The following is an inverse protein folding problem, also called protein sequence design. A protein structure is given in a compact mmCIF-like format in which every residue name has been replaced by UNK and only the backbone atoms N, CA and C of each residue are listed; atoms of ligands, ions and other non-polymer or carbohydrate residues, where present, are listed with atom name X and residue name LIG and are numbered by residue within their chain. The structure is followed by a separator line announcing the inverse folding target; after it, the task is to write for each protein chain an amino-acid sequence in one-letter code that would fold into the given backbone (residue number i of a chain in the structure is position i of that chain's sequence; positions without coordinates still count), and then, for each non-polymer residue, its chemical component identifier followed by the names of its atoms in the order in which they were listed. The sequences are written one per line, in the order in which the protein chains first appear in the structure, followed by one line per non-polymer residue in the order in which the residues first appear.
data_IF_784756327301
#
_entry.id   IF_784756327301
#
_cell.length_a   1.000
_cell.length_b   1.000
_cell.length_c   1.000
_cell.angle_alpha   90.00
_cell.angle_beta   90.00
_cell.angle_gamma   90.00
#
_symmetry.space_group_name_H-M   'P 1'
#
loop_
_entity.id
_entity.type
_entity.pdbx_description
1 polymer ?
#
# COMPACT_ATOMS: atom_id res chain seq x y z
N UNK A 1 26.15 24.43 40.87
CA UNK A 1 26.45 24.67 39.57
C UNK A 1 25.77 23.14 38.89
N UNK A 2 26.32 22.23 39.61
CA UNK A 2 26.04 20.59 39.34
C UNK A 2 24.80 20.54 38.90
N UNK A 3 23.26 20.96 39.61
CA UNK A 3 22.01 21.26 39.30
C UNK A 3 21.71 21.67 38.47
N UNK A 4 22.18 22.47 37.96
CA UNK A 4 21.31 23.52 37.02
C UNK A 4 21.58 22.52 35.43
N UNK A 5 23.37 22.03 35.49
CA UNK A 5 23.08 21.37 34.26
C UNK A 5 22.80 19.80 34.26
N UNK A 6 21.81 19.11 35.20
CA UNK A 6 20.92 18.68 35.60
C UNK A 6 19.98 18.70 34.49
N UNK A 7 19.15 19.31 34.99
CA UNK A 7 18.42 20.32 34.48
C UNK A 7 18.30 20.43 33.26
N UNK A 8 19.19 20.98 32.74
CA UNK A 8 19.76 21.07 31.08
C UNK A 8 19.61 19.88 30.70
N UNK A 9 20.18 19.17 30.97
CA UNK A 9 20.53 17.43 30.62
C UNK A 9 18.76 16.80 30.34
N UNK A 10 18.51 16.71 31.25
CA UNK A 10 17.31 16.15 31.48
C UNK A 10 16.06 16.83 30.66
N UNK A 11 16.18 18.26 30.23
CA UNK A 11 15.54 19.51 29.37
C UNK A 11 15.98 18.65 28.05
N UNK A 12 16.76 17.87 27.48
CA UNK A 12 17.40 17.57 26.85
C UNK A 12 17.00 16.33 26.19
N UNK A 13 16.99 15.96 26.91
CA UNK A 13 16.70 14.17 26.39
C UNK A 13 15.55 14.36 26.41
N UNK A 14 14.33 15.08 27.03
CA UNK A 14 13.19 15.05 26.90
C UNK A 14 12.30 15.49 25.83
N UNK A 15 13.61 16.43 24.89
CA UNK A 15 13.33 17.00 23.61
C UNK A 15 13.60 15.88 22.11
N UNK A 16 14.28 14.65 23.05
CA UNK A 16 15.00 14.01 21.71
C UNK A 16 13.88 12.54 21.79
N UNK A 17 13.01 12.21 22.97
CA UNK A 17 11.55 11.51 22.33
C UNK A 17 10.36 12.47 21.95
N UNK A 18 10.68 12.56 20.91
CA UNK A 18 9.75 12.31 19.56
C UNK A 18 9.32 11.32 19.45
N UNK A 19 8.52 10.68 20.46
CA UNK A 19 7.61 9.33 19.78
C UNK A 19 6.90 9.62 19.43
N UNK A 20 7.14 9.55 17.77
CA UNK A 20 6.13 9.28 16.74
C UNK A 20 5.06 8.49 17.40
N UNK A 21 4.63 8.65 17.97
CA UNK A 21 2.79 7.86 18.40
C UNK A 21 2.54 7.92 17.19
N UNK A 22 2.80 6.77 15.84
CA UNK A 22 1.92 6.33 14.71
C UNK A 22 0.13 6.00 15.46
N UNK A 23 -0.69 7.20 15.03
CA UNK A 23 -1.85 6.29 15.39
C UNK A 23 -2.41 5.01 15.05
N UNK A 24 -2.85 4.45 16.11
CA UNK A 24 -2.86 2.71 16.69
C UNK A 24 -4.20 2.56 15.37
N UNK A 25 -4.47 1.85 14.33
CA UNK A 25 -5.30 1.53 13.74
C UNK A 25 -6.65 1.16 14.06
N UNK A 26 -7.71 1.91 14.11
CA UNK A 26 -8.78 1.83 14.94
C UNK A 26 -9.84 0.76 14.50
N UNK A 27 -9.76 -0.47 14.73
CA UNK A 27 -10.51 -2.06 14.56
C UNK A 27 -12.01 -2.08 15.02
N UNK A 28 -12.62 -1.09 15.81
CA UNK A 28 -13.52 -1.10 16.26
C UNK A 28 -14.53 -0.05 15.87
N UNK A 29 -14.15 1.17 15.33
CA UNK A 29 -15.30 1.85 14.32
C UNK A 29 -15.61 3.10 15.40
N UNK A 30 -16.70 3.74 14.97
CA UNK A 30 -17.55 3.47 13.94
C UNK A 30 -17.09 3.85 12.87
N UNK A 31 -17.14 3.20 11.32
CA UNK A 31 -16.83 3.81 10.25
C UNK A 31 -17.93 3.97 9.17
N UNK A 32 -17.41 4.76 8.26
CA UNK A 32 -18.39 5.15 7.33
C UNK A 32 -17.37 5.68 6.22
N UNK A 33 -18.54 6.13 5.21
CA UNK A 33 -18.08 6.50 3.74
C UNK A 33 -18.24 7.63 3.02
N UNK A 34 -18.36 8.81 4.57
CA UNK A 34 -18.81 10.77 3.72
C UNK A 34 -17.12 10.93 4.11
N UNK A 35 -16.99 11.99 4.00
CA UNK A 35 -16.12 12.97 3.98
C UNK A 35 -15.48 13.18 6.02
N UNK A 36 -14.52 12.52 6.28
CA UNK A 36 -13.85 12.73 7.57
C UNK A 36 -14.55 11.52 8.15
N UNK A 37 -15.08 10.24 7.66
CA UNK A 37 -15.51 9.07 8.52
C UNK A 37 -14.27 8.00 8.79
N UNK A 38 -14.02 7.33 9.58
CA UNK A 38 -12.80 6.32 9.66
C UNK A 38 -13.44 5.14 8.66
N UNK A 39 -12.04 4.96 7.80
CA UNK A 39 -12.15 3.73 7.04
C UNK A 39 -12.28 2.63 7.57
N UNK A 40 -12.70 1.55 7.25
CA UNK A 40 -12.98 0.19 7.93
C UNK A 40 -11.87 -0.95 6.97
N UNK A 41 -11.61 -1.56 7.89
CA UNK A 41 -10.49 -2.56 7.69
C UNK A 41 -10.94 -3.40 6.23
N UNK A 42 -10.24 -3.91 5.87
CA UNK A 42 -9.97 -4.72 4.60
C UNK A 42 -8.90 -4.79 3.82
N UNK A 43 -9.37 -6.21 3.10
CA UNK A 43 -8.75 -7.04 2.04
C UNK A 43 -8.89 -7.18 1.00
N UNK A 44 -7.69 -6.74 -0.19
CA UNK A 44 -7.61 -6.94 -1.52
C UNK A 44 -6.67 -7.96 -2.20
N UNK A 45 -6.69 -8.17 -2.89
CA UNK A 45 -5.78 -8.99 -3.87
C UNK A 45 -5.05 -8.53 -4.80
N UNK A 46 -3.66 -7.84 -4.44
CA UNK A 46 -2.98 -7.19 -4.98
C UNK A 46 -1.59 -8.21 -5.93
N UNK A 47 -1.56 -7.83 -7.40
CA UNK A 47 -0.65 -8.45 -7.90
C UNK A 47 0.38 -8.19 -7.84
N UNK A 48 0.22 -6.85 -7.37
CA UNK A 48 2.18 -7.21 -6.57
C UNK A 48 2.52 -7.04 -4.64
N UNK A 49 1.68 -7.57 -4.53
CA UNK A 49 2.08 -8.70 -3.24
C UNK A 49 2.89 -9.62 -4.06
N UNK A 50 3.95 -9.31 -3.83
CA UNK A 50 4.69 -10.76 -4.20
C UNK A 50 4.29 -11.66 -3.12
N UNK A 51 4.31 -13.13 -4.05
CA UNK A 51 4.20 -14.02 -3.54
C UNK A 51 5.07 -14.48 -2.29
N UNK A 52 5.07 -13.76 -1.10
CA UNK A 52 6.12 -14.02 0.06
C UNK A 52 6.03 -15.45 0.41
N UNK A 53 7.02 -16.33 0.25
CA UNK A 53 7.08 -17.42 0.17
C UNK A 53 7.55 -18.03 -1.21
N UNK A 54 7.19 -17.41 -2.42
CA UNK A 54 7.95 -18.15 -3.55
C UNK A 54 9.49 -18.04 -3.43
N UNK A 55 10.10 -18.51 -3.09
CA UNK A 55 11.34 -18.91 -2.60
C UNK A 55 12.34 -19.32 -4.08
N UNK A 56 11.37 -19.98 -4.48
CA UNK A 56 12.24 -21.05 -6.36
C UNK A 56 11.87 -20.31 -7.67
N UNK A 57 10.70 -18.66 -6.83
CA UNK A 57 10.27 -17.90 -8.02
C UNK A 57 9.47 -18.71 -9.41
N UNK A 58 8.38 -19.41 -9.21
CA UNK A 58 8.09 -20.31 -10.07
C UNK A 58 6.57 -19.87 -9.82
N UNK A 59 6.12 -18.63 -9.36
CA UNK A 59 4.61 -18.09 -9.17
C UNK A 59 3.90 -19.03 -8.13
N UNK A 60 4.42 -20.29 -7.65
CA UNK A 60 3.31 -21.20 -7.04
C UNK A 60 4.24 -21.11 -5.31
N UNK A 61 3.60 -20.84 -4.20
CA UNK A 61 3.93 -21.07 -2.88
C UNK A 61 3.39 -22.11 -2.70
N UNK A 62 4.37 -23.57 -2.47
CA UNK A 62 3.90 -24.43 -2.16
C UNK A 62 4.83 -24.95 -0.86
N UNK A 63 4.45 -26.12 -1.02
CA UNK A 63 5.90 -27.04 -0.21
C UNK A 63 7.56 -27.28 -0.58
N UNK A 64 7.67 -26.93 -2.02
CA UNK A 64 8.90 -26.87 -2.50
C UNK A 64 9.55 -25.73 -1.96
N UNK A 65 8.87 -24.69 -1.78
CA UNK A 65 9.74 -23.45 -0.81
C UNK A 65 9.99 -23.74 0.37
N UNK A 66 9.32 -24.07 1.18
CA UNK A 66 9.89 -24.95 2.46
C UNK A 66 10.93 -25.66 2.17
N UNK A 67 11.27 -26.28 1.51
CA UNK A 67 12.20 -27.26 1.18
C UNK A 67 13.51 -26.30 0.68
N UNK A 68 13.05 -25.24 0.22
CA UNK A 68 14.57 -24.57 -0.07
C UNK A 68 15.19 -23.57 1.38
N UNK A 69 13.68 -23.05 2.07
CA UNK A 69 14.12 -22.26 3.44
C UNK A 69 14.45 -23.17 4.27
N UNK A 70 14.21 -24.57 4.71
CA UNK A 70 15.02 -25.41 5.43
C UNK A 70 16.38 -25.40 5.17
N UNK A 71 16.65 -25.96 3.55
CA UNK A 71 17.92 -26.05 3.01
C UNK A 71 18.82 -24.90 3.03
N UNK A 72 18.49 -23.57 3.19
CA UNK A 72 19.24 -22.39 3.36
C UNK A 72 19.22 -22.10 4.98
N UNK A 73 18.20 -22.67 6.04
CA UNK A 73 18.43 -22.48 7.27
C UNK A 73 19.68 -23.49 7.66
N UNK A 74 19.76 -24.47 7.44
CA UNK A 74 20.92 -25.15 7.16
C UNK A 74 22.32 -25.37 6.84
N UNK A 75 22.45 -23.94 5.92
CA UNK A 75 23.59 -23.63 5.69
C UNK A 75 23.69 -24.95 4.76
N UNK A 76 22.71 -25.28 3.89
CA UNK A 76 23.08 -26.05 2.48
C UNK A 76 22.82 -25.14 1.21
N UNK A 77 22.55 -24.20 1.05
CA UNK A 77 22.44 -23.39 -0.19
C UNK A 77 22.20 -21.99 0.67
N UNK A 78 22.61 -21.09 -0.56
CA UNK A 78 22.89 -19.45 -0.30
C UNK A 78 21.71 -18.67 -1.00
N UNK A 79 20.47 -18.13 -0.54
CA UNK A 79 19.68 -17.38 -1.17
C UNK A 79 20.34 -16.09 -2.11
N UNK A 80 19.66 -15.77 -3.27
CA UNK A 80 20.44 -14.52 -3.51
C UNK A 80 19.17 -13.41 -3.00
N UNK A 81 19.48 -11.95 -3.25
CA UNK A 81 18.49 -11.08 -2.72
C UNK A 81 17.44 -10.85 -2.51
N UNK A 82 16.56 -11.37 -4.20
CA UNK A 82 15.43 -12.33 -4.05
C UNK A 82 14.67 -12.97 -3.68
N UNK A 83 15.38 -13.96 -3.47
CA UNK A 83 15.24 -15.54 -2.61
C UNK A 83 15.38 -14.87 -1.43
N UNK A 84 16.20 -14.03 -1.06
CA UNK A 84 16.02 -13.45 0.52
C UNK A 84 15.17 -12.96 1.17
N UNK A 85 14.14 -12.29 0.22
CA UNK A 85 13.12 -11.50 0.29
C UNK A 85 11.94 -12.46 0.26
N UNK A 86 11.82 -13.01 -0.52
CA UNK A 86 10.95 -14.09 -0.34
C UNK A 86 10.67 -15.34 0.54
N UNK A 87 11.95 -15.29 1.32
CA UNK A 87 12.20 -16.64 2.43
C UNK A 87 11.54 -16.22 3.93
N UNK A 88 11.88 -14.73 3.70
CA UNK A 88 11.71 -14.04 5.20
C UNK A 88 9.73 -13.97 4.82
N UNK A 89 8.81 -14.69 5.48
CA UNK A 89 7.70 -14.51 5.47
C UNK A 89 7.34 -13.86 6.45
N UNK A 90 7.64 -13.25 7.47
CA UNK A 90 7.35 -12.91 8.84
C UNK A 90 7.59 -11.20 8.70
N UNK A 91 9.12 -10.72 7.77
CA UNK A 91 9.46 -9.81 7.56
C UNK A 91 9.80 -9.28 8.90
N UNK A 92 10.70 -9.94 9.49
CA UNK A 92 11.69 -9.78 10.68
C UNK A 92 12.84 -9.48 10.22
N UNK A 93 13.54 -9.69 8.85
CA UNK A 93 14.89 -9.62 8.29
C UNK A 93 15.75 -10.68 9.05
N UNK A 94 15.54 -12.12 9.22
CA UNK A 94 15.87 -13.03 9.52
C UNK A 94 15.02 -14.50 9.14
N UNK A 95 16.15 -15.00 8.50
CA UNK A 95 15.19 -16.03 7.75
C UNK A 95 15.96 -17.52 8.32
N UNK A 96 14.94 -17.80 9.55
CA UNK A 96 14.66 -19.07 10.10
C UNK A 96 13.51 -19.95 10.40
N UNK A 97 13.06 -20.68 11.01
CA UNK A 97 11.91 -21.70 11.69
C UNK A 97 10.71 -21.09 11.84
N UNK A 98 10.38 -19.46 12.50
CA UNK A 98 9.56 -18.96 12.18
C UNK A 98 9.11 -18.99 10.74
N UNK A 99 9.88 -18.46 9.98
CA UNK A 99 9.20 -17.95 8.65
C UNK A 99 8.60 -19.69 8.04
N UNK A 100 9.80 -20.88 8.03
CA UNK A 100 9.18 -22.16 7.74
C UNK A 100 7.91 -21.98 8.51
N UNK A 101 7.24 -21.70 9.85
CA UNK A 101 6.40 -21.77 10.49
C UNK A 101 4.79 -20.84 9.69
N UNK A 102 5.08 -19.41 9.35
CA UNK A 102 4.49 -18.98 8.61
C UNK A 102 4.03 -19.42 7.22
N UNK A 103 4.97 -20.31 6.26
CA UNK A 103 4.59 -20.48 5.12
C UNK A 103 3.67 -21.55 5.01
N UNK A 104 3.96 -23.08 6.34
CA UNK A 104 3.40 -24.16 6.52
C UNK A 104 1.97 -23.28 6.58
N UNK A 105 1.62 -22.22 7.55
CA UNK A 105 0.33 -21.87 8.07
C UNK A 105 -0.07 -20.91 6.75
N UNK A 106 0.29 -20.43 6.06
CA UNK A 106 0.00 -19.78 4.63
C UNK A 106 -0.69 -21.45 3.86
N UNK A 107 0.40 -21.96 3.29
CA UNK A 107 -0.32 -23.42 2.32
C UNK A 107 -1.26 -24.20 3.35
N UNK A 108 -1.39 -24.53 4.70
CA UNK A 108 -2.76 -24.94 5.26
C UNK A 108 -3.78 -24.46 5.02
N UNK A 109 -3.65 -23.17 5.14
CA UNK A 109 -5.10 -21.87 5.07
C UNK A 109 -4.76 -20.59 3.97
N UNK A 110 -5.04 -21.30 2.70
CA UNK A 110 -4.40 -20.19 2.00
C UNK A 110 -5.52 -18.86 1.99
N UNK A 111 -4.89 -17.75 2.17
CA UNK A 111 -5.17 -16.89 2.08
C UNK A 111 -5.07 -16.38 0.53
N UNK A 112 -6.31 -15.46 0.29
CA UNK A 112 -5.95 -14.62 -0.79
C UNK A 112 -4.59 -14.01 -1.12
N UNK A 113 -3.51 -14.28 -1.29
CA UNK A 113 -2.16 -13.52 -1.54
C UNK A 113 -3.23 -11.46 -1.87
N UNK A 114 -3.38 -10.90 -0.69
CA UNK A 114 -3.74 -9.41 -0.82
C UNK A 114 -3.18 -8.39 0.56
N UNK A 115 -3.39 -7.47 0.05
CA UNK A 115 -2.63 -6.54 0.96
C UNK A 115 -3.70 -6.13 2.20
N UNK A 116 -3.71 -6.45 3.24
CA UNK A 116 -4.55 -6.09 4.48
C UNK A 116 -4.21 -4.77 4.99
N UNK A 117 -5.07 -3.84 5.03
CA UNK A 117 -5.43 -2.55 5.52
C UNK A 117 -4.80 -2.19 6.82
N UNK A 118 -5.37 -3.31 7.75
CA UNK A 118 -5.05 -3.28 9.54
C UNK A 118 -3.45 -3.52 9.29
N UNK A 119 -3.14 -4.66 8.83
CA UNK A 119 -1.67 -5.30 9.28
C UNK A 119 -0.82 -4.38 8.44
N UNK A 120 -0.97 -3.58 7.78
CA UNK A 120 0.03 -3.05 6.82
C UNK A 120 -0.44 -1.31 6.80
N UNK A 121 -1.11 -1.41 7.65
CA UNK A 121 -1.19 -0.01 8.32
C UNK A 121 -0.28 0.80 9.24
N UNK A 122 0.30 1.64 8.89
CA UNK A 122 1.75 2.35 9.37
C UNK A 122 1.65 3.97 9.92
N UNK A 123 0.30 4.14 10.19
CA UNK A 123 -0.26 5.47 10.19
C UNK A 123 1.02 6.66 10.19
N UNK A 124 1.58 6.21 9.00
CA UNK A 124 2.23 7.67 8.62
C UNK A 124 1.76 7.67 6.82
N UNK A 125 1.30 6.78 6.22
CA UNK A 125 1.41 6.83 5.01
C UNK A 125 -0.26 7.09 4.73
N UNK A 126 -0.32 7.53 3.19
CA UNK A 126 -1.46 7.86 2.84
C UNK A 126 -2.07 6.93 1.74
N UNK A 127 -3.49 6.66 1.67
CA UNK A 127 -3.76 5.41 0.37
C UNK A 127 -4.57 6.21 -0.15
N UNK A 128 -4.37 5.75 -1.30
CA UNK A 128 -4.85 6.60 -2.52
C UNK A 128 -5.62 5.27 -3.33
N UNK A 129 -6.79 5.27 -3.71
CA UNK A 129 -7.78 4.57 -4.59
C UNK A 129 -8.09 4.80 -6.18
N UNK A 130 -7.90 4.18 -6.91
CA UNK A 130 -7.80 5.10 -8.27
C UNK A 130 -8.63 3.87 -9.03
N UNK A 131 -10.33 4.28 -9.82
CA UNK A 131 -10.73 3.27 -9.74
C UNK A 131 -11.25 3.52 -11.78
N UNK A 132 -11.10 2.18 -12.26
CA UNK A 132 -11.56 2.52 -13.43
C UNK A 132 -13.46 1.88 -13.62
N UNK A 133 -14.27 2.92 -14.32
CA UNK A 133 -15.56 2.52 -13.91
C UNK A 133 -16.24 3.15 -15.36
N UNK A 134 -16.02 2.39 -16.20
CA UNK A 134 -17.04 2.93 -17.92
C UNK A 134 -18.76 3.40 -17.38
N UNK A 135 -19.15 3.24 -16.44
CA UNK A 135 -20.03 3.90 -16.06
C UNK A 135 -19.65 5.40 -15.50
N UNK A 136 -18.95 5.51 -15.16
CA UNK A 136 -17.84 6.54 -14.62
C UNK A 136 -17.60 7.27 -15.54
N UNK A 137 -17.89 8.71 -15.88
CA UNK A 137 -17.38 10.02 -16.70
C UNK A 137 -15.75 10.33 -16.38
N UNK A 138 -14.91 9.85 -17.46
CA UNK A 138 -13.19 10.10 -16.85
C UNK A 138 -12.68 8.90 -16.36
N UNK A 139 -13.55 7.98 -15.80
CA UNK A 139 -12.73 7.31 -14.95
C UNK A 139 -11.27 6.43 -15.74
N UNK A 140 -11.41 6.54 -17.11
CA UNK A 140 -10.24 6.06 -17.43
C UNK A 140 -9.14 6.91 -17.67
N UNK A 141 -9.24 8.43 -17.29
CA UNK A 141 -7.92 9.35 -17.80
C UNK A 141 -6.83 9.12 -17.59
N UNK A 142 -6.72 8.64 -16.16
CA UNK A 142 -5.00 8.31 -15.87
C UNK A 142 -4.92 6.43 -16.45
N UNK A 143 -5.61 5.64 -16.75
CA UNK A 143 -5.64 4.24 -16.64
C UNK A 143 -4.75 4.44 -18.20
N UNK A 144 -5.83 5.62 -19.54
CA UNK A 144 -5.29 5.62 -20.72
C UNK A 144 -4.18 6.51 -20.74
N UNK A 145 -3.59 7.21 -19.89
CA UNK A 145 -2.56 8.55 -20.18
C UNK A 145 -1.23 8.52 -20.32
N UNK A 146 -1.07 9.03 -20.71
CA UNK A 146 0.84 8.97 -20.72
C UNK A 146 1.08 10.00 -19.62
N UNK A 147 0.35 10.17 -18.36
CA UNK A 147 0.81 11.14 -17.72
C UNK A 147 1.64 10.22 -16.31
N UNK A 148 1.12 8.94 -16.05
CA UNK A 148 1.72 7.80 -14.92
C UNK A 148 2.80 8.58 -14.41
N UNK A 149 4.32 9.17 -15.63
CA UNK A 149 5.23 9.40 -14.83
C UNK A 149 5.37 10.67 -14.18
N UNK A 150 4.33 11.48 -14.93
CA UNK A 150 3.90 12.82 -13.88
C UNK A 150 3.67 12.63 -12.54
N UNK A 151 2.77 11.22 -12.38
CA UNK A 151 2.10 10.97 -10.74
C UNK A 151 3.21 10.47 -9.97
N UNK A 152 4.06 9.81 -10.86
CA UNK A 152 5.09 9.49 -9.69
C UNK A 152 6.29 10.59 -9.17
N UNK A 153 6.17 11.02 -10.26
CA UNK A 153 7.46 12.61 -9.82
C UNK A 153 6.79 13.48 -9.17
N UNK A 154 5.58 13.62 -8.98
CA UNK A 154 4.85 14.82 -8.16
C UNK A 154 4.13 14.12 -6.73
N UNK A 155 4.25 12.44 -6.78
CA UNK A 155 3.99 12.18 -5.57
C UNK A 155 4.71 12.40 -4.07
N UNK A 156 3.85 12.70 -3.48
CA UNK A 156 4.92 12.21 -1.77
C UNK A 156 5.24 10.86 -1.94
N UNK A 157 6.46 10.59 -0.64
CA UNK A 157 6.70 9.10 -0.93
C UNK A 157 6.37 8.54 -0.07
N UNK A 158 5.36 9.10 1.06
CA UNK A 158 4.25 8.39 1.97
C UNK A 158 3.08 8.14 1.43
N UNK A 159 2.86 7.67 0.40
CA UNK A 159 1.76 7.20 -0.38
C UNK A 159 1.55 6.02 -0.74
N UNK A 160 0.71 5.10 -0.79
CA UNK A 160 0.23 4.18 -1.38
C UNK A 160 -0.78 4.74 -2.63
N UNK A 161 -0.76 3.76 -3.72
CA UNK A 161 -1.50 3.91 -4.74
C UNK A 161 -2.41 2.34 -5.01
N UNK A 162 -3.54 2.42 -5.17
CA UNK A 162 -4.10 1.56 -5.28
C UNK A 162 -5.07 0.93 -6.86
N UNK A 163 -4.86 0.83 -7.83
CA UNK A 163 -5.41 0.91 -9.17
C UNK A 163 -6.63 -0.28 -9.18
N UNK A 164 -7.69 -0.20 -9.32
CA UNK A 164 -8.73 -0.86 -9.59
C UNK A 164 -9.55 -0.79 -10.62
N UNK A 165 -10.26 -1.79 -11.03
CA UNK A 165 -11.37 -2.01 -12.77
C UNK A 165 -12.89 -2.34 -11.47
N UNK A 166 -13.60 -2.00 -12.06
CA UNK A 166 -14.79 -2.18 -12.21
C UNK A 166 -15.84 -2.92 -13.27
N UNK A 167 -14.60 -3.00 -14.16
CA UNK A 167 -15.34 -3.86 -15.56
C UNK A 167 -15.45 -5.31 -15.41
N UNK A 168 -16.00 -5.81 -16.58
CA UNK A 168 -16.26 -7.38 -16.62
C UNK A 168 -14.83 -8.43 -17.10
N UNK A 169 -13.57 -7.25 -17.51
CA UNK A 169 -11.99 -7.30 -18.25
C UNK A 169 -11.35 -6.36 -17.02
N UNK A 170 -11.86 -6.83 -15.79
CA UNK A 170 -10.60 -5.87 -14.57
C UNK A 170 -9.18 -6.82 -14.11
N UNK A 171 -9.20 -7.77 -15.06
CA UNK A 171 -7.84 -8.31 -14.79
C UNK A 171 -6.70 -7.77 -15.85
N UNK A 172 -7.35 -7.81 -17.08
CA UNK A 172 -6.60 -7.27 -18.05
C UNK A 172 -6.70 -5.77 -17.97
N UNK A 173 -7.33 -5.35 -17.53
CA UNK A 173 -7.47 -3.82 -16.90
C UNK A 173 -6.25 -3.29 -16.24
N UNK A 174 -5.94 -4.10 -15.48
CA UNK A 174 -4.86 -4.35 -13.93
C UNK A 174 -4.01 -4.37 -14.78
N UNK A 175 -3.62 -6.00 -15.71
CA UNK A 175 -2.29 -6.19 -16.26
C UNK A 175 -1.76 -5.11 -16.68
N UNK A 176 -3.01 -4.27 -17.59
CA UNK A 176 -2.30 -3.42 -18.76
C UNK A 176 -1.67 -1.98 -18.06
N UNK A 177 -2.47 -1.65 -16.82
CA UNK A 177 -1.81 -0.39 -16.10
C UNK A 177 -0.55 -0.34 -15.47
N UNK A 178 -0.68 -1.76 -14.70
CA UNK A 178 0.53 -2.61 -14.28
C UNK A 178 1.76 -2.38 -14.86
N UNK A 179 1.31 -3.12 -16.35
CA UNK A 179 2.81 -3.18 -17.57
C UNK A 179 3.45 -1.39 -17.76
N UNK A 180 2.33 -0.83 -17.75
CA UNK A 180 2.73 0.67 -17.89
C UNK A 180 3.65 0.98 -16.85
N UNK A 181 3.54 1.03 -15.75
CA UNK A 181 4.00 1.46 -14.52
C UNK A 181 5.22 0.41 -13.83
N UNK A 182 5.61 -0.88 -14.73
CA UNK A 182 6.45 -1.26 -14.28
C UNK A 182 7.79 -0.79 -15.86
N UNK A 183 7.13 -0.44 -17.19
CA UNK A 183 8.35 0.30 -17.78
C UNK A 183 8.66 1.05 -17.14
N UNK A 184 8.40 2.36 -16.74
CA UNK A 184 8.18 3.74 -16.25
C UNK A 184 9.53 3.01 -14.78
N UNK A 185 9.05 2.53 -14.28
CA UNK A 185 10.14 2.58 -13.10
C UNK A 185 11.21 1.67 -13.02
N UNK A 186 11.18 0.86 -14.28
CA UNK A 186 12.48 -0.15 -14.96
C UNK A 186 13.57 1.17 -15.01
N UNK A 187 13.20 2.21 -15.34
CA UNK A 187 14.18 3.80 -15.73
C UNK A 187 14.44 4.53 -14.66
N UNK A 188 14.07 4.18 -13.71
CA UNK A 188 14.24 4.86 -12.41
C UNK A 188 15.62 4.71 -11.47
N UNK A 189 15.91 4.88 -10.59
CA UNK A 189 16.83 4.66 -9.59
C UNK A 189 16.85 3.60 -8.63
N UNK A 190 17.52 2.47 -8.52
CA UNK A 190 17.09 1.39 -7.59
C UNK A 190 16.38 1.74 -6.49
N UNK A 191 16.56 2.86 -5.44
CA UNK A 191 15.82 3.44 -4.52
C UNK A 191 14.51 3.65 -5.04
N UNK A 192 14.42 4.20 -5.82
CA UNK A 192 12.90 4.33 -6.04
C UNK A 192 12.22 2.95 -7.42
N UNK A 193 13.00 2.30 -7.76
CA UNK A 193 12.29 1.08 -8.13
C UNK A 193 11.87 0.36 -7.32
N UNK A 194 12.46 0.27 -5.77
CA UNK A 194 12.21 -0.35 -4.64
C UNK A 194 10.71 0.40 -4.07
N UNK A 195 10.80 1.70 -3.68
CA UNK A 195 9.82 2.38 -3.48
C UNK A 195 8.39 2.40 -3.97
N UNK A 196 8.54 2.15 -5.01
CA UNK A 196 7.28 2.15 -6.04
C UNK A 196 6.50 0.64 -5.88
N UNK A 197 7.56 -0.20 -6.50
CA UNK A 197 6.82 -1.36 -5.87
C UNK A 197 6.45 -1.98 -4.83
N UNK A 198 6.87 -1.33 -3.89
CA UNK A 198 6.23 -1.57 -2.57
C UNK A 198 4.83 -0.66 -1.75
N UNK A 199 4.96 0.63 -2.96
CA UNK A 199 3.75 1.40 -2.65
C UNK A 199 2.91 1.65 -4.11
N UNK A 200 3.05 0.93 -5.07
CA UNK A 200 1.96 0.74 -6.35
C UNK A 200 0.98 -0.93 -6.16
N UNK A 201 0.03 -0.62 -5.77
CA UNK A 201 -0.85 -1.72 -5.51
C UNK A 201 -1.87 -1.94 -6.90
N UNK A 202 -2.29 -3.34 -7.63
CA UNK A 202 -2.63 -3.76 -8.54
C UNK A 202 -3.61 -4.83 -8.23
N UNK A 203 -5.02 -4.39 -8.23
CA UNK A 203 -6.02 -4.97 -7.14
C UNK A 203 -6.63 -5.94 -8.90
N UNK A 204 -6.32 -7.35 -8.31
CA UNK A 204 -6.78 -8.45 -9.46
C UNK A 204 -8.31 -8.72 -8.70
N UNK A 205 -9.14 -8.20 -8.42
CA UNK A 205 -10.66 -7.79 -8.03
C UNK A 205 -11.57 -7.14 -8.73
N UNK A 206 -12.44 -7.09 -8.64
CA UNK A 206 -13.43 -5.96 -9.49
C UNK A 206 -13.77 -5.53 -8.40
N UNK A 207 -14.03 -4.42 -8.59
CA UNK A 207 -14.82 -3.24 -7.40
C UNK A 207 -15.96 -3.48 -6.73
N UNK A 208 -17.07 -4.39 -7.64
CA UNK A 208 -18.49 -4.98 -7.02
C UNK A 208 -17.81 -6.53 -6.06
N UNK A 209 -16.80 -6.71 -5.60
CA UNK A 209 -16.69 -8.11 -5.08
C UNK A 209 -15.51 -7.55 -4.24
N UNK A 210 -15.40 -6.88 -4.03
CA UNK A 210 -14.18 -6.08 -2.99
C UNK A 210 -15.33 -6.35 -1.43
N UNK A 211 -14.55 -6.07 -0.46
CA UNK A 211 -15.63 -5.83 0.80
C UNK A 211 -16.67 -4.63 0.74
N UNK A 212 -17.64 -4.84 1.65
CA UNK A 212 -19.23 -4.16 1.33
C UNK A 212 -18.57 -2.46 1.98
N UNK A 213 -17.33 -1.99 2.11
CA UNK A 213 -17.10 -1.03 3.27
C UNK A 213 -16.61 -0.35 1.52
N UNK A 214 -15.48 -0.58 1.42
CA UNK A 214 -14.32 -0.46 0.01
C UNK A 214 -15.05 -0.52 -1.13
N UNK A 215 -16.47 -0.96 -1.52
CA UNK A 215 -17.21 -1.00 -2.47
C UNK A 215 -18.34 0.19 -2.47
N UNK A 216 -18.38 0.33 -1.03
CA UNK A 216 -19.69 1.59 -1.05
C UNK A 216 -18.77 3.01 -1.33
N UNK A 217 -17.49 3.10 -0.37
CA UNK A 217 -16.49 3.91 -0.41
C UNK A 217 -15.98 4.63 -1.85
N UNK A 218 -15.85 3.55 -2.81
CA UNK A 218 -15.70 3.63 -4.04
C UNK A 218 -17.00 3.74 -5.29
N UNK A 219 -18.11 4.06 -4.86
CA UNK A 219 -19.19 3.66 -5.64
C UNK A 219 -19.76 5.46 -6.17
N UNK A 220 -19.67 5.26 -7.42
CA UNK A 220 -19.80 6.70 -8.09
C UNK A 220 -18.44 7.52 -8.13
N UNK A 221 -17.60 7.13 -7.68
CA UNK A 221 -16.17 7.85 -7.61
C UNK A 221 -15.01 7.50 -8.35
N UNK A 222 -14.21 7.89 -9.26
CA UNK A 222 -12.93 8.07 -9.46
C UNK A 222 -11.92 7.74 -9.25
N UNK A 223 -11.61 8.21 -7.59
CA UNK A 223 -10.59 8.33 -6.27
C UNK A 223 -11.33 8.58 -5.17
N UNK A 224 -10.79 7.72 -4.24
CA UNK A 224 -10.66 8.44 -2.67
C UNK A 224 -9.49 8.36 -1.93
N UNK A 225 -9.10 9.09 -1.20
CA UNK A 225 -8.09 9.24 -0.04
C UNK A 225 -8.43 8.73 1.18
N UNK A 226 -7.67 8.00 1.73
CA UNK A 226 -7.71 7.68 3.32
C UNK A 226 -6.43 8.40 3.80
N UNK A 227 -6.34 9.21 5.02
CA UNK A 227 -5.13 9.76 5.33
C UNK A 227 -4.06 8.93 6.58
N UNK A 228 -3.41 9.63 7.23
CA UNK A 228 -2.43 9.12 8.26
C UNK A 228 -3.27 8.56 9.58
N UNK A 229 -4.49 9.34 9.70
CA UNK A 229 -5.31 8.64 10.42
C UNK A 229 -6.48 8.20 10.45
N UNK A 230 -6.37 7.24 9.19
CA UNK A 230 -7.56 6.26 8.72
C UNK A 230 -8.72 7.07 8.42
N UNK A 231 -8.91 8.30 7.87
CA UNK A 231 -10.11 8.98 7.43
C UNK A 231 -9.67 9.74 6.13
N UNK A 232 -10.94 9.40 5.23
CA UNK A 232 -12.04 10.02 4.35
C UNK A 232 -11.14 11.31 4.05
N UNK A 233 -10.57 11.61 3.42
CA UNK A 233 -10.33 12.96 2.88
C UNK A 233 -10.82 13.64 1.93
N UNK A 234 -10.76 12.67 0.52
CA UNK A 234 -10.96 13.19 -0.59
C UNK A 234 -12.46 12.04 -0.80
N UNK A 235 -13.06 12.87 -1.57
CA UNK A 235 -14.58 11.69 -2.19
C UNK A 235 -13.96 12.25 -3.82
N UNK A 236 -13.31 11.19 -4.86
CA UNK A 236 -13.04 11.95 -6.20
C UNK A 236 -14.35 12.09 -6.61
N UNK A 237 -14.03 13.91 -7.39
CA UNK A 237 -15.92 14.29 -7.88
C UNK A 237 -15.66 13.90 -9.11
N UNK A 238 -17.19 13.37 -9.35
CA UNK A 238 -17.28 13.29 -10.84
C UNK A 238 -17.83 14.74 -11.86
N UNK A 239 -16.98 15.13 -12.29
CA UNK A 239 -17.26 16.07 -12.91
C UNK A 239 -16.56 17.14 -14.33
N UNK A 240 -15.59 16.93 -13.67
CA UNK A 240 -14.09 17.83 -14.82
C UNK A 240 -13.23 16.52 -15.81
N UNK A 241 -13.38 16.67 -16.49
CA UNK A 241 -12.54 15.75 -17.68
C UNK A 241 -10.60 16.23 -17.45
N UNK A 242 -10.48 17.11 -16.94
CA UNK A 242 -9.19 18.10 -16.63
C UNK A 242 -8.60 17.37 -15.43
N UNK A 243 -9.33 16.89 -14.22
CA UNK A 243 -9.17 16.83 -13.05
C UNK A 243 -8.89 15.88 -12.57
N UNK A 244 -8.67 14.42 -14.02
CA UNK A 244 -8.25 13.21 -13.35
C UNK A 244 -6.95 12.98 -14.11
N UNK A 245 -6.26 13.60 -14.16
CA UNK A 245 -4.90 13.34 -14.91
C UNK A 245 -3.86 13.06 -13.52
N UNK A 246 -2.54 12.58 -14.12
CA UNK A 246 -2.03 12.16 -12.77
C UNK A 246 -1.55 12.99 -12.18
N UNK A 247 -1.39 14.15 -12.43
CA UNK A 247 -1.47 15.77 -11.36
C UNK A 247 -2.65 15.82 -10.88
N UNK A 248 -3.58 15.52 -10.60
CA UNK A 248 -4.61 15.85 -10.06
C UNK A 248 -4.67 14.58 -8.69
N UNK A 249 -4.39 13.41 -9.02
CA UNK A 249 -4.53 12.28 -8.41
C UNK A 249 -2.78 12.90 -7.33
N UNK A 250 -1.89 13.15 -8.05
CA UNK A 250 -1.22 13.47 -6.71
C UNK A 250 -1.22 14.66 -5.61
N UNK A 251 -2.38 15.52 -6.28
CA UNK A 251 -2.71 16.57 -5.21
C UNK A 251 -3.46 15.68 -4.35
N UNK A 252 -4.74 14.61 -4.79
CA UNK A 252 -5.50 14.07 -3.50
C UNK A 252 -3.81 13.25 -2.73
N UNK A 253 -3.17 13.02 -3.02
CA UNK A 253 -2.35 12.29 -2.32
C UNK A 253 -1.49 12.94 -1.34
N UNK A 254 -1.16 14.69 -1.84
CA UNK A 254 -0.59 15.75 -1.02
C UNK A 254 -1.41 16.21 0.06
N UNK A 255 -3.00 16.40 -0.42
CA UNK A 255 -3.85 16.82 0.53
C UNK A 255 -3.89 15.60 1.55
N UNK A 256 -3.88 14.03 1.41
CA UNK A 256 -4.25 12.83 2.14
C UNK A 256 -3.10 13.73 3.21
N UNK A 257 -1.84 13.61 2.59
CA UNK A 257 -0.48 13.25 3.43
C UNK A 257 -0.59 14.67 4.89
N UNK A 258 -0.35 15.93 4.25
CA UNK A 258 -0.11 17.12 4.37
C UNK A 258 -1.18 18.07 5.73
N UNK A 259 -2.90 17.10 4.95
CA UNK A 259 -3.52 18.39 5.65
C UNK A 259 -3.68 18.09 7.01
N UNK A 260 -3.06 17.45 7.62
CA UNK A 260 -3.83 17.11 9.24
C UNK A 260 -2.25 18.53 9.89
N UNK A 261 -1.50 18.93 9.35
CA UNK A 261 -0.31 19.66 9.86
C UNK A 261 -1.29 21.00 9.49
N UNK A 262 -2.08 21.31 8.89
CA UNK A 262 -2.92 22.79 9.01
C UNK A 262 -4.19 23.31 9.65
N UNK A 263 -4.68 21.92 10.35
CA UNK A 263 -6.28 22.03 10.72
C UNK A 263 -6.08 21.65 12.08
N UNK A 264 -5.43 21.31 13.02
CA UNK A 264 -4.42 20.72 14.66
C UNK A 264 -4.48 22.22 14.93
N UNK A 265 -4.07 23.41 14.23
CA UNK A 265 -3.27 24.84 14.83
C UNK A 265 -4.94 25.92 14.97
N UNK A 266 -6.06 25.12 15.12
CA UNK A 266 -7.34 26.52 15.69
C UNK A 266 -7.90 25.74 16.72
#
# INVERSE_FOLDING_TARGET
MIVKQFKKIFLMLLCLVNIVISDEFNSEGPYGVLYFDTAAPFTVSDLNASLSGDVNLDETVNIQDILLIINNVLGNINFNTEQNQQADTNNDNIIDILDIISLVNFILNPQPFGWDFETEWTGSDSYIFVQYDPNITNSTALWLSNTKQTLLNNSPMNVHYFFISNRTMYESDVEFIKADFDEIISNMSPELQMHWNNHLHFINQKTSELNNWLTTALSGKVAIAIDQSQKLRQIGYLGNPATFSGTYISYLAHEAVYFDYEYNTF
#
